data_IF_567860893604
#
_entry.id   IF_567860893604
#
_cell.length_a   1.000
_cell.length_b   1.000
_cell.length_c   1.000
_cell.angle_alpha   90.00
_cell.angle_beta   90.00
_cell.angle_gamma   90.00
#
_symmetry.space_group_name_H-M   'P 1'
#
loop_
_entity.id
_entity.type
_entity.pdbx_description
1 polymer ?
#
# COMPACT_ATOMS: atom_id res chain seq x y z
N UNK A 1 12.97 59.34 2.44
CA UNK A 1 12.82 58.74 3.79
C UNK A 1 12.21 57.70 2.93
N UNK A 2 12.87 56.29 2.89
CA UNK A 2 11.92 54.73 2.55
C UNK A 2 11.25 54.51 2.96
N UNK A 3 9.89 54.21 2.99
CA UNK A 3 8.95 54.32 3.70
C UNK A 3 9.14 52.58 4.20
N UNK A 4 8.92 52.36 5.83
CA UNK A 4 9.30 51.11 6.12
C UNK A 4 7.97 49.98 5.65
N UNK A 5 8.13 49.18 5.26
CA UNK A 5 7.05 48.04 4.31
C UNK A 5 7.15 47.30 5.63
N UNK A 6 6.67 47.29 6.19
CA UNK A 6 6.01 46.73 8.31
C UNK A 6 5.28 45.22 7.38
N UNK A 7 5.31 44.83 6.56
CA UNK A 7 4.26 43.61 5.98
C UNK A 7 5.86 42.62 5.56
N UNK A 8 5.96 42.17 6.05
CA UNK A 8 6.67 40.63 5.75
C UNK A 8 5.90 39.35 4.64
N UNK A 9 4.47 40.12 4.53
CA UNK A 9 3.64 39.17 4.10
C UNK A 9 3.69 38.63 2.64
N UNK A 10 4.43 39.56 1.39
CA UNK A 10 5.44 38.88 0.07
C UNK A 10 6.54 37.86 0.54
N UNK A 11 7.10 37.97 1.87
CA UNK A 11 7.97 36.63 1.77
C UNK A 11 7.45 35.57 2.36
N UNK A 12 5.95 35.29 2.91
CA UNK A 12 5.29 34.27 3.08
C UNK A 12 4.79 33.17 1.97
N UNK A 13 4.62 34.00 0.74
CA UNK A 13 3.97 33.58 -0.34
C UNK A 13 5.06 32.30 -1.13
N UNK A 14 4.73 30.75 -1.17
CA UNK A 14 6.05 30.03 -1.88
C UNK A 14 5.40 30.58 -3.30
N UNK A 15 6.37 31.19 -3.79
CA UNK A 15 6.59 30.96 -5.54
C UNK A 15 6.98 30.12 -6.13
N UNK A 16 7.47 29.35 -5.62
CA UNK A 16 8.10 28.00 -6.30
C UNK A 16 6.40 27.18 -6.95
N UNK A 17 5.74 27.38 -5.78
CA UNK A 17 4.67 26.08 -6.01
C UNK A 17 3.97 26.17 -7.30
N UNK A 18 4.14 27.50 -7.85
CA UNK A 18 4.01 27.90 -9.34
C UNK A 18 4.53 27.69 -10.08
N UNK A 19 6.02 27.33 -10.49
CA UNK A 19 6.92 27.42 -11.35
C UNK A 19 5.88 25.97 -12.38
N UNK A 20 5.88 26.36 -13.49
CA UNK A 20 5.75 25.94 -14.74
C UNK A 20 6.41 24.48 -14.70
N UNK A 21 7.97 24.52 -14.18
CA UNK A 21 8.91 23.42 -14.49
C UNK A 21 8.64 22.42 -13.28
N UNK A 22 7.75 22.78 -12.53
CA UNK A 22 7.34 21.27 -11.27
C UNK A 22 7.26 20.42 -12.18
N UNK A 23 7.41 19.48 -11.54
CA UNK A 23 7.06 18.01 -12.06
C UNK A 23 5.82 17.87 -11.19
N UNK A 24 4.75 17.72 -12.13
CA UNK A 24 3.07 17.34 -12.14
C UNK A 24 3.32 15.51 -12.37
N UNK A 25 2.82 14.60 -11.07
CA UNK A 25 2.28 13.69 -11.36
C UNK A 25 1.01 13.76 -12.16
N UNK A 26 1.07 12.54 -13.25
CA UNK A 26 0.06 11.91 -14.68
C UNK A 26 -1.09 11.45 -13.58
N UNK A 27 -2.44 11.94 -13.83
CA UNK A 27 -3.20 11.36 -13.19
C UNK A 27 -3.84 9.91 -14.27
N UNK A 28 -3.91 9.10 -13.28
CA UNK A 28 -4.57 7.42 -13.72
C UNK A 28 -6.25 7.81 -14.62
N UNK A 29 -5.95 7.57 -15.57
CA UNK A 29 -7.26 7.73 -16.67
C UNK A 29 -8.47 7.14 -15.79
N UNK A 30 -8.61 6.14 -14.87
CA UNK A 30 -9.54 5.71 -14.26
C UNK A 30 -9.28 5.30 -12.83
N UNK A 31 -10.05 5.64 -11.90
CA UNK A 31 -9.63 5.09 -10.72
C UNK A 31 -10.01 3.90 -9.99
N UNK A 32 -9.13 2.99 -9.96
CA UNK A 32 -9.09 1.49 -9.17
C UNK A 32 -9.91 1.53 -7.95
N UNK A 33 -11.22 0.85 -8.02
CA UNK A 33 -12.03 0.48 -7.06
C UNK A 33 -11.77 -0.17 -5.69
N UNK A 34 -10.42 -1.17 -5.56
CA UNK A 34 -10.35 -1.79 -4.73
C UNK A 34 -10.86 -3.33 -5.03
N UNK A 35 -10.37 -4.00 -4.12
CA UNK A 35 -10.66 -5.69 -3.59
C UNK A 35 -12.45 -5.68 -3.35
N UNK A 36 -13.00 -6.38 -3.94
CA UNK A 36 -14.39 -6.99 -3.46
C UNK A 36 -14.48 -7.46 -2.10
N UNK A 37 -14.89 -6.91 -1.28
CA UNK A 37 -15.02 -7.64 0.05
C UNK A 37 -15.87 -8.40 0.48
N UNK A 38 -17.17 -8.76 -0.35
CA UNK A 38 -18.22 -9.57 -0.39
C UNK A 38 -17.42 -11.41 -1.38
N UNK A 39 -16.59 -11.02 -1.91
CA UNK A 39 -15.90 -12.19 -3.00
C UNK A 39 -14.81 -12.50 -1.72
N UNK A 40 -13.68 -11.66 -0.92
CA UNK A 40 -13.40 -12.12 -0.26
C UNK A 40 -13.44 -12.57 1.21
N UNK A 41 -14.87 -12.22 1.58
CA UNK A 41 -15.34 -12.87 2.43
C UNK A 41 -15.86 -14.14 2.58
N UNK A 42 -16.70 -14.47 1.12
CA UNK A 42 -17.17 -16.33 0.90
C UNK A 42 -15.69 -16.99 0.38
N UNK A 43 -14.55 -16.47 0.47
CA UNK A 43 -13.18 -17.11 -0.32
C UNK A 43 -12.77 -17.59 1.35
N UNK A 44 -13.02 -16.51 2.17
CA UNK A 44 -11.92 -16.68 3.62
C UNK A 44 -13.35 -17.90 4.23
N UNK A 45 -14.20 -17.25 4.38
CA UNK A 45 -14.98 -18.74 4.93
C UNK A 45 -15.20 -20.02 4.58
N UNK A 46 -15.01 -20.09 3.12
CA UNK A 46 -14.46 -21.77 2.56
C UNK A 46 -13.28 -22.09 3.36
N UNK A 47 -12.18 -21.27 3.83
CA UNK A 47 -10.90 -21.75 3.82
C UNK A 47 -9.68 -21.58 3.18
N UNK A 48 -10.41 -21.19 2.16
CA UNK A 48 -9.58 -20.67 0.70
C UNK A 48 -8.49 -19.35 0.96
N UNK A 49 -7.90 -19.12 1.79
CA UNK A 49 -7.01 -18.31 1.96
C UNK A 49 -6.11 -17.47 1.36
N UNK A 50 -5.30 -18.90 0.59
CA UNK A 50 -4.64 -18.46 -0.85
C UNK A 50 -5.20 -17.76 -1.69
N UNK A 51 -6.14 -18.08 -2.38
CA UNK A 51 -7.33 -17.71 -3.08
C UNK A 51 -7.45 -16.15 -2.79
N UNK A 52 -8.18 -15.81 -1.84
CA UNK A 52 -8.46 -14.98 -1.05
C UNK A 52 -7.21 -13.77 -1.13
N UNK A 53 -6.25 -14.15 -0.73
CA UNK A 53 -4.75 -13.48 -0.94
C UNK A 53 -4.25 -13.18 -2.21
N UNK A 54 -4.61 -13.98 -3.59
CA UNK A 54 -4.50 -13.36 -4.50
C UNK A 54 -5.49 -12.64 -5.38
N UNK A 55 -6.35 -12.41 -4.87
CA UNK A 55 -7.70 -11.72 -5.35
C UNK A 55 -7.64 -10.25 -4.65
N UNK A 56 -6.90 -10.26 -3.12
CA UNK A 56 -7.16 -8.69 -2.47
C UNK A 56 -5.79 -8.47 -3.27
N UNK A 57 -4.87 -8.79 -3.60
CA UNK A 57 -3.67 -7.89 -4.17
C UNK A 57 -3.60 -8.08 -5.51
N UNK A 58 -4.15 -8.74 -6.30
CA UNK A 58 -4.67 -8.54 -7.94
C UNK A 58 -5.63 -7.05 -7.81
N UNK A 59 -6.57 -6.66 -7.26
CA UNK A 59 -7.53 -6.06 -6.92
C UNK A 59 -6.94 -4.65 -5.90
N UNK A 60 -5.86 -5.13 -5.93
CA UNK A 60 -5.13 -3.43 -5.23
C UNK A 60 -5.31 -2.17 -5.95
N UNK A 61 -5.68 -1.10 -5.23
CA UNK A 61 -6.30 0.32 -5.69
C UNK A 61 -4.80 0.87 -5.56
N UNK A 62 -3.95 0.36 -6.16
CA UNK A 62 -2.66 1.39 -6.54
C UNK A 62 -2.94 2.71 -7.41
N UNK A 63 -1.93 3.70 -6.98
CA UNK A 63 -2.83 4.75 -7.38
C UNK A 63 -4.22 5.90 -7.35
N UNK A 64 -4.84 4.83 -6.52
CA UNK A 64 -6.10 5.29 -6.35
C UNK A 64 -5.87 6.54 -5.25
N UNK A 65 -6.87 8.12 -5.64
CA UNK A 65 -6.42 9.17 -5.18
C UNK A 65 -7.70 9.36 -3.46
N UNK A 66 -8.43 8.16 -3.43
CA UNK A 66 -9.52 7.98 -2.48
C UNK A 66 -8.74 7.69 -1.14
N UNK A 67 -8.25 8.36 -0.44
CA UNK A 67 -7.92 7.73 1.25
C UNK A 67 -9.01 6.67 1.67
N UNK A 68 -10.33 6.61 1.47
CA UNK A 68 -11.14 5.82 2.25
C UNK A 68 -11.16 4.60 1.67
N UNK A 69 -10.41 4.61 -0.22
CA UNK A 69 -10.65 3.16 -0.80
C UNK A 69 -9.73 2.52 -0.48
N UNK A 70 -8.32 3.49 -0.51
CA UNK A 70 -7.06 2.42 0.13
C UNK A 70 -7.13 2.07 1.56
N UNK A 71 -8.03 2.44 2.54
CA UNK A 71 -8.16 2.59 4.08
C UNK A 71 -8.81 1.08 3.72
N UNK A 72 -9.79 0.95 3.16
CA UNK A 72 -10.74 -0.11 3.14
C UNK A 72 -9.80 -1.46 2.63
N UNK A 73 -9.19 -1.13 1.33
CA UNK A 73 -8.28 -2.16 1.04
C UNK A 73 -7.46 -2.69 1.84
N UNK A 74 -6.57 -1.88 2.31
CA UNK A 74 -5.95 -2.38 3.53
C UNK A 74 -6.32 -3.31 4.40
N UNK A 75 -7.40 -2.41 4.92
CA UNK A 75 -8.62 -3.03 6.16
C UNK A 75 -8.59 -4.25 5.79
N UNK A 76 -8.50 -4.97 4.62
CA UNK A 76 -9.19 -5.99 4.03
C UNK A 76 -8.02 -6.89 4.11
N UNK A 77 -7.05 -6.09 3.22
CA UNK A 77 -5.54 -6.83 2.88
C UNK A 77 -4.66 -7.47 4.34
N UNK A 78 -4.94 -6.73 5.05
CA UNK A 78 -4.89 -6.89 6.74
C UNK A 78 -5.00 -7.78 7.45
N UNK A 79 -6.96 -8.40 7.25
CA UNK A 79 -7.27 -9.27 7.61
C UNK A 79 -7.39 -10.65 6.52
N UNK A 80 -7.07 -10.67 5.79
CA UNK A 80 -6.04 -11.94 4.94
C UNK A 80 -5.23 -12.14 4.99
N UNK A 81 -4.15 -11.57 5.30
CA UNK A 81 -2.96 -12.00 5.74
C UNK A 81 -2.80 -12.39 7.45
N UNK A 82 -3.75 -11.91 8.52
CA UNK A 82 -3.94 -12.67 9.87
C UNK A 82 -4.42 -13.85 9.85
N UNK A 83 -5.28 -14.04 8.81
CA UNK A 83 -6.00 -15.10 8.92
C UNK A 83 -5.38 -16.01 8.33
N UNK A 84 -4.28 -16.22 7.82
CA UNK A 84 -3.38 -17.11 7.25
C UNK A 84 -2.08 -17.55 8.30
N UNK A 85 -2.47 -18.71 8.82
CA UNK A 85 -1.05 -19.47 9.83
C UNK A 85 -0.32 -18.91 9.53
N UNK A 86 1.25 -18.46 10.24
CA UNK A 86 2.39 -18.95 9.89
C UNK A 86 2.99 -19.74 9.26
N UNK A 87 2.52 -20.97 9.90
CA UNK A 87 2.90 -22.26 9.51
C UNK A 87 2.56 -22.54 7.45
N UNK A 88 1.29 -21.34 6.82
CA UNK A 88 1.00 -21.76 5.69
C UNK A 88 1.90 -20.98 5.27
N UNK A 89 2.39 -19.50 5.70
CA UNK A 89 2.70 -18.20 4.84
C UNK A 89 3.71 -18.49 3.74
N UNK A 90 5.18 -19.46 4.15
CA UNK A 90 5.37 -19.92 3.16
C UNK A 90 4.90 -20.56 1.92
N UNK A 91 4.03 -21.17 2.12
CA UNK A 91 3.16 -21.60 0.91
C UNK A 91 2.09 -20.66 -0.34
N UNK A 92 1.95 -19.77 1.06
CA UNK A 92 1.11 -18.37 0.45
C UNK A 92 1.80 -17.83 -0.56
N UNK A 93 2.87 -17.07 0.07
CA UNK A 93 4.14 -16.48 -0.44
C UNK A 93 4.75 -17.04 -2.03
N UNK A 94 5.02 -18.03 -1.54
CA UNK A 94 5.13 -19.42 -3.18
C UNK A 94 4.05 -19.50 -4.22
N UNK A 95 2.97 -18.69 -4.15
CA UNK A 95 1.94 -19.18 -4.71
C UNK A 95 1.96 -17.79 -5.52
N UNK A 96 2.41 -17.10 -5.19
CA UNK A 96 2.61 -14.80 -5.57
C UNK A 96 3.77 -15.10 -7.04
N UNK A 97 3.06 -14.47 -7.70
CA UNK A 97 3.81 -14.23 -8.84
C UNK A 97 4.84 -12.48 -8.54
N UNK A 98 5.94 -12.38 -9.27
CA UNK A 98 6.66 -11.15 -8.61
C UNK A 98 6.48 -10.63 -8.55
N UNK A 99 4.96 -9.85 -9.23
CA UNK A 99 4.57 -8.27 -8.77
C UNK A 99 3.59 -8.54 -7.89
N UNK A 100 2.94 -10.15 -7.61
CA UNK A 100 1.88 -9.72 -6.34
C UNK A 100 2.88 -9.75 -5.09
N UNK A 101 4.39 -9.83 -4.95
CA UNK A 101 5.12 -9.77 -4.12
C UNK A 101 5.71 -8.73 -4.23
N UNK A 102 5.14 -7.66 -4.93
CA UNK A 102 5.72 -6.35 -4.95
C UNK A 102 4.95 -5.58 -3.94
N UNK A 103 3.74 -6.10 -4.55
CA UNK A 103 2.27 -5.44 -3.97
C UNK A 103 1.86 -5.70 -2.28
N UNK A 104 2.45 -6.97 -2.29
CA UNK A 104 2.43 -7.70 -0.91
C UNK A 104 3.40 -7.23 0.28
N UNK A 105 4.45 -6.55 -0.54
CA UNK A 105 5.12 -5.99 0.30
C UNK A 105 4.88 -4.66 0.67
N UNK A 106 4.34 -4.03 -0.48
CA UNK A 106 3.64 -2.59 -0.08
C UNK A 106 2.47 -2.55 0.99
N UNK A 107 1.87 -3.70 0.99
CA UNK A 107 0.96 -4.00 2.47
C UNK A 107 1.75 -4.39 3.76
N UNK A 108 2.43 -4.81 3.48
CA UNK A 108 3.25 -4.95 4.80
C UNK A 108 3.88 -3.93 5.23
N UNK A 109 3.91 -2.53 4.71
CA UNK A 109 4.70 -1.74 4.90
C UNK A 109 3.67 -1.05 5.68
N UNK A 110 3.08 -0.66 4.81
CA UNK A 110 1.46 0.31 5.32
C UNK A 110 0.70 -0.21 6.24
N UNK A 111 1.14 -1.56 6.55
CA UNK A 111 0.78 -2.55 8.34
C UNK A 111 1.07 -2.39 8.95
N UNK A 112 2.51 -1.98 9.02
CA UNK A 112 3.11 -1.33 10.12
C UNK A 112 2.93 0.31 10.52
N UNK A 113 2.09 1.26 9.63
CA UNK A 113 2.02 2.16 10.13
C UNK A 113 0.65 2.03 11.27
N UNK A 114 -0.19 1.24 11.29
CA UNK A 114 -1.41 0.67 11.58
C UNK A 114 -1.22 -0.42 12.51
N UNK A 115 -0.27 -0.63 13.76
CA UNK A 115 -0.58 -1.63 14.46
C UNK A 115 -1.56 -1.94 15.00
N UNK A 116 -2.19 -2.64 15.23
CA UNK A 116 -2.77 -3.61 15.89
C UNK A 116 -2.16 -4.97 17.23
N UNK A 117 -3.00 -5.00 18.03
CA UNK A 117 -1.97 -6.48 18.97
C UNK A 117 -1.77 -7.52 17.97
N UNK A 118 -0.97 -7.95 18.23
CA UNK A 118 -0.38 -9.41 17.63
C UNK A 118 -0.07 -9.06 15.85
N UNK A 119 -0.68 -7.73 15.63
CA UNK A 119 -0.69 -8.03 14.27
C UNK A 119 0.92 -7.54 13.72
N UNK A 120 1.90 -6.88 14.00
CA UNK A 120 3.36 -6.75 14.04
C UNK A 120 4.18 -7.95 13.67
N UNK A 121 3.99 -8.51 14.71
CA UNK A 121 4.71 -10.14 14.89
C UNK A 121 4.15 -10.83 13.72
N UNK A 122 2.89 -10.69 13.16
CA UNK A 122 2.71 -11.56 11.76
C UNK A 122 3.21 -10.82 10.78
N UNK A 123 2.97 -10.05 10.76
CA UNK A 123 3.65 -9.07 9.57
C UNK A 123 5.31 -8.93 9.19
N UNK A 124 5.68 -8.85 10.41
CA UNK A 124 7.15 -9.52 10.23
C UNK A 124 7.43 -10.92 9.84
N UNK A 125 6.74 -12.19 9.72
CA UNK A 125 6.87 -13.21 9.26
C UNK A 125 6.30 -13.22 7.79
N UNK A 126 5.77 -12.21 7.39
CA UNK A 126 5.03 -12.01 6.30
C UNK A 126 6.25 -11.29 5.46
N UNK A 127 6.93 -10.58 5.79
CA UNK A 127 7.98 -9.70 5.83
C UNK A 127 9.06 -10.76 5.11
N UNK A 128 9.47 -11.50 6.48
CA UNK A 128 10.72 -12.54 6.10
C UNK A 128 10.41 -13.25 4.69
N UNK A 129 9.39 -13.69 4.76
CA UNK A 129 9.08 -14.38 3.65
C UNK A 129 9.09 -14.06 1.87
N UNK A 130 8.56 -13.31 1.75
CA UNK A 130 8.41 -11.94 1.18
C UNK A 130 9.47 -11.41 0.11
N UNK A 131 10.84 -11.33 1.37
CA UNK A 131 11.93 -10.79 0.87
C UNK A 131 12.51 -11.99 0.98
N UNK A 132 12.40 -13.10 1.35
CA UNK A 132 13.06 -14.28 0.69
C UNK A 132 13.05 -14.69 -1.11
N UNK A 133 11.67 -13.99 -1.55
CA UNK A 133 11.27 -13.96 -2.68
C UNK A 133 11.88 -13.04 -3.70
N UNK A 134 11.00 -11.88 -3.23
CA UNK A 134 11.80 -10.81 -4.11
C UNK A 134 12.60 -10.09 -3.64
N UNK A 135 13.58 -10.15 -2.80
CA UNK A 135 14.89 -9.62 -2.42
C UNK A 135 14.48 -8.38 -1.82
N UNK A 136 16.11 -7.51 -2.15
CA UNK A 136 15.98 -6.14 -1.56
C UNK A 136 15.09 -5.21 -2.43
N UNK A 137 14.48 -5.51 -3.61
CA UNK A 137 14.48 -4.89 -5.03
C UNK A 137 12.64 -4.59 -4.77
N UNK A 138 12.05 -5.41 -3.66
CA UNK A 138 10.58 -5.45 -3.37
C UNK A 138 10.76 -4.13 -2.72
N UNK A 139 11.42 -4.41 -1.56
CA UNK A 139 11.91 -3.00 -0.79
C UNK A 139 11.53 -1.86 -1.70
N UNK A 140 12.87 -1.89 -2.24
CA UNK A 140 13.39 -0.52 -2.85
C UNK A 140 11.90 0.09 -3.73
N UNK A 141 11.13 -0.89 -4.35
CA UNK A 141 10.10 -0.67 -4.85
C UNK A 141 9.27 -0.05 -4.09
N UNK A 142 8.96 -0.22 -3.10
CA UNK A 142 8.19 0.04 -2.11
C UNK A 142 8.49 1.50 -1.56
N UNK A 143 9.76 1.87 -1.62
CA UNK A 143 10.12 3.30 -1.38
C UNK A 143 9.95 4.19 -2.23
N UNK A 144 10.16 3.70 -3.25
CA UNK A 144 10.36 4.53 -4.67
C UNK A 144 8.72 4.87 -5.83
N UNK A 145 8.10 4.21 -5.17
CA UNK A 145 6.51 3.87 -5.32
C UNK A 145 6.08 5.16 -5.27
N UNK A 146 5.40 6.11 -6.10
CA UNK A 146 4.65 7.11 -5.83
C UNK A 146 3.13 6.61 -5.61
N UNK A 147 3.00 5.38 -6.12
CA UNK A 147 1.72 4.77 -6.33
C UNK A 147 1.37 3.56 -4.89
N UNK A 148 1.40 4.68 -3.60
CA UNK A 148 1.26 3.71 -2.59
C UNK A 148 -0.29 2.80 -2.68
N UNK A 149 -0.15 1.91 -1.80
CA UNK A 149 -1.09 0.81 -1.73
C UNK A 149 -2.00 1.42 -0.94
#
# INVERSE_FOLDING_TARGET
MAKNTASSAFRKIDVDQYNEDNFKEEEPESAPIGPDENEINALLNQGKNIEALKSVLQNAPLGCKSQQVKDAALNLTLRVLLSIKSSQIEEAVAALDILLIDVLMKYIYRGFEIPSEGSSGHLLQWHEKAYAVGGVGSIVRVLTDTKRA
#
